data_IF_179638673903
#
_entry.id   IF_179638673903
#
_cell.length_a   1.000
_cell.length_b   1.000
_cell.length_c   1.000
_cell.angle_alpha   90.00
_cell.angle_beta   90.00
_cell.angle_gamma   90.00
#
_symmetry.space_group_name_H-M   'P 1'
#
loop_
_entity.id
_entity.type
_entity.pdbx_description
1 polymer ?
#
# COMPACT_ATOMS: atom_id res chain seq x y z
N UNK A 1 -24.45 -1.42 17.20
CA UNK A 1 -23.62 -2.30 17.06
C UNK A 1 -22.44 -2.53 16.30
N UNK A 2 -21.61 -2.59 16.47
CA UNK A 2 -20.13 -2.42 14.96
C UNK A 2 -20.72 -3.15 13.66
N UNK A 3 -21.22 -2.56 12.97
CA UNK A 3 -21.28 -3.33 11.55
C UNK A 3 -20.08 -4.63 10.79
N UNK A 4 -18.32 -4.11 11.57
CA UNK A 4 -17.43 -4.73 11.18
C UNK A 4 -17.58 -6.29 12.02
N UNK A 5 -18.16 -6.58 13.40
CA UNK A 5 -18.43 -7.81 13.91
C UNK A 5 -19.27 -8.54 12.99
N UNK A 6 -19.77 -8.49 12.33
CA UNK A 6 -20.79 -9.44 11.46
C UNK A 6 -19.97 -9.34 9.92
N UNK A 7 -19.41 -11.04 9.46
CA UNK A 7 -18.42 -10.87 8.53
C UNK A 7 -17.70 -9.52 8.26
N UNK A 8 -16.94 -9.05 9.48
CA UNK A 8 -16.18 -8.51 8.65
C UNK A 8 -16.76 -7.08 7.65
N UNK A 9 -17.98 -6.80 7.99
CA UNK A 9 -18.61 -6.26 7.16
C UNK A 9 -18.49 -5.73 5.75
N UNK A 10 -18.27 -7.00 5.36
CA UNK A 10 -18.35 -7.88 4.14
C UNK A 10 -16.79 -7.70 3.44
N UNK A 11 -15.68 -6.84 4.15
CA UNK A 11 -14.46 -6.60 3.74
C UNK A 11 -13.59 -7.84 3.76
N UNK A 12 -13.17 -7.69 2.46
CA UNK A 12 -11.51 -8.80 2.14
C UNK A 12 -10.83 -8.59 3.12
N UNK A 13 -10.11 -7.39 3.49
CA UNK A 13 -9.25 -7.15 4.52
C UNK A 13 -9.68 -6.38 5.52
N UNK A 14 -9.26 -5.13 5.62
CA UNK A 14 -9.66 -4.34 6.48
C UNK A 14 -10.98 -3.28 6.59
N UNK A 15 -11.84 -3.73 7.58
CA UNK A 15 -12.89 -3.07 7.94
C UNK A 15 -12.87 -1.82 8.71
N UNK A 16 -13.25 -0.73 8.28
CA UNK A 16 -13.28 0.31 9.17
C UNK A 16 -14.27 1.20 9.79
N UNK A 17 -14.92 0.62 10.70
CA UNK A 17 -16.09 1.59 10.99
C UNK A 17 -15.62 2.66 11.52
N UNK A 18 -16.94 3.86 11.40
CA UNK A 18 -16.51 5.26 11.71
C UNK A 18 -17.97 5.25 12.43
N UNK A 19 -18.53 6.41 13.25
CA UNK A 19 -19.80 6.85 13.68
C UNK A 19 -20.85 7.25 12.32
N UNK A 20 -20.49 7.56 11.68
CA UNK A 20 -21.12 7.67 10.18
C UNK A 20 -21.21 6.61 9.50
N UNK A 21 -20.10 5.68 9.39
CA UNK A 21 -20.58 4.75 8.06
C UNK A 21 -19.11 3.64 8.43
N UNK A 22 -19.39 2.64 7.64
CA UNK A 22 -18.50 1.33 7.50
C UNK A 22 -17.94 1.37 5.95
N UNK A 23 -16.52 1.50 5.84
CA UNK A 23 -15.92 1.24 4.76
C UNK A 23 -14.54 0.10 4.85
N UNK A 24 -14.46 -0.63 4.05
CA UNK A 24 -13.36 -1.16 3.86
C UNK A 24 -12.19 -0.64 3.21
N UNK A 25 -11.25 -1.22 3.44
CA UNK A 25 -9.57 -0.69 3.30
C UNK A 25 -8.66 -2.08 3.04
N UNK A 26 -7.51 -1.64 2.59
CA UNK A 26 -6.59 -2.37 1.83
C UNK A 26 -5.01 -2.14 2.71
N UNK A 27 -4.55 -3.13 3.06
CA UNK A 27 -2.80 -2.94 3.58
C UNK A 27 -2.12 -2.33 2.24
N UNK A 28 -1.08 -1.89 2.58
CA UNK A 28 -0.40 -1.45 1.88
C UNK A 28 0.37 -2.36 0.96
N UNK A 29 0.58 -1.76 -0.52
CA UNK A 29 0.35 -2.21 -1.49
C UNK A 29 -0.41 -3.48 -2.50
N UNK A 30 -1.81 -3.31 -1.62
CA UNK A 30 -3.02 -4.05 -2.67
C UNK A 30 -3.72 -3.12 -2.55
N UNK A 31 -4.86 -3.10 -3.69
CA UNK A 31 -6.09 -2.36 -4.49
C UNK A 31 -7.28 -2.61 -3.91
N UNK A 32 -8.25 -1.74 -3.72
CA UNK A 32 -9.62 -1.88 -3.44
C UNK A 32 -10.23 -1.74 -4.82
N UNK A 33 -10.98 -2.80 -5.30
CA UNK A 33 -11.33 -2.84 -6.30
C UNK A 33 -13.13 -2.05 -6.57
N UNK A 34 -13.26 -1.69 -7.25
CA UNK A 34 -14.79 -0.97 -7.52
C UNK A 34 -15.58 -1.20 -7.02
N UNK A 35 -15.61 -2.92 -6.28
CA UNK A 35 -16.90 -3.18 -5.56
C UNK A 35 -16.88 -2.59 -3.89
N UNK A 36 -16.03 -1.89 -3.73
CA UNK A 36 -15.53 -1.15 -2.40
C UNK A 36 -15.26 -2.17 -1.42
N UNK A 37 -15.30 -3.30 -1.46
CA UNK A 37 -14.82 -4.48 -0.86
C UNK A 37 -13.38 -5.43 -0.67
N UNK A 38 -13.45 -5.75 -1.99
CA UNK A 38 -12.50 -6.69 -2.57
C UNK A 38 -10.94 -6.47 -2.48
N UNK A 39 -9.96 -6.35 -2.08
CA UNK A 39 -8.83 -5.96 -1.81
C UNK A 39 -7.85 -6.72 -3.35
N UNK A 40 -7.21 -6.37 -4.04
CA UNK A 40 -6.13 -6.99 -5.24
C UNK A 40 -4.87 -6.98 -4.81
N UNK A 41 -3.82 -7.54 -5.71
CA UNK A 41 -2.46 -7.38 -5.54
C UNK A 41 -2.60 -6.74 -7.03
N UNK A 42 -1.78 -5.42 -7.41
CA UNK A 42 -1.98 -4.62 -8.82
C UNK A 42 -1.21 -5.55 -9.83
N UNK A 43 -1.79 -5.12 -10.99
CA UNK A 43 -0.85 -6.04 -12.25
C UNK A 43 0.39 -4.91 -12.43
N UNK A 44 0.00 -3.52 -12.15
CA UNK A 44 0.79 -2.40 -12.79
C UNK A 44 1.22 -1.58 -11.70
N UNK A 45 2.53 -1.42 -11.18
CA UNK A 45 2.42 0.22 -10.39
C UNK A 45 3.97 0.57 -10.85
N UNK A 46 4.39 1.82 -9.97
CA UNK A 46 5.88 2.04 -10.00
C UNK A 46 6.04 2.13 -8.76
N UNK A 47 7.48 1.89 -8.43
CA UNK A 47 8.51 2.43 -7.27
C UNK A 47 9.12 3.43 -7.55
N UNK A 48 9.27 3.91 -6.58
CA UNK A 48 10.40 5.50 -6.87
C UNK A 48 10.60 6.25 -5.23
N UNK A 49 11.75 6.83 -5.39
CA UNK A 49 12.60 7.13 -3.89
C UNK A 49 11.80 8.54 -3.84
N UNK A 50 11.71 9.21 -2.74
CA UNK A 50 12.23 10.48 -2.31
C UNK A 50 12.60 10.93 -1.49
N UNK A 51 14.19 10.90 -1.08
CA UNK A 51 15.14 11.12 -0.83
C UNK A 51 15.08 10.03 0.70
N UNK A 52 14.30 10.74 1.78
CA UNK A 52 13.88 9.43 2.86
C UNK A 52 12.71 8.72 2.97
N UNK A 53 11.94 8.85 1.66
CA UNK A 53 10.98 7.55 1.23
C UNK A 53 11.20 6.56 -0.04
N UNK A 54 10.58 5.72 0.17
CA UNK A 54 10.19 4.57 -0.72
C UNK A 54 8.63 4.63 -1.35
N UNK A 55 8.34 5.26 -2.75
CA UNK A 55 6.89 5.19 -2.38
C UNK A 55 6.29 3.91 -3.61
N UNK A 56 5.09 3.89 -3.99
CA UNK A 56 4.47 3.03 -4.81
C UNK A 56 3.21 3.59 -5.12
N UNK A 57 3.24 4.04 -6.31
CA UNK A 57 2.20 4.43 -7.61
C UNK A 57 1.56 3.03 -8.15
N UNK A 58 -0.05 2.94 -7.91
CA UNK A 58 -0.70 2.25 -8.76
C UNK A 58 -1.37 2.97 -10.36
N UNK A 59 -0.85 2.17 -11.26
CA UNK A 59 -0.96 2.59 -12.27
C UNK A 59 -2.76 2.60 -12.64
N UNK A 60 -3.38 1.64 -12.18
CA UNK A 60 -4.86 1.27 -12.37
C UNK A 60 -5.64 2.18 -11.76
N UNK A 61 -5.61 2.14 -10.45
CA UNK A 61 -6.48 3.10 -9.44
C UNK A 61 -6.08 4.47 -9.16
N UNK A 62 -6.52 5.45 -9.39
CA UNK A 62 -6.75 6.70 -9.13
C UNK A 62 -5.27 7.34 -8.36
N UNK A 63 -4.13 6.90 -9.46
CA UNK A 63 -2.79 7.48 -8.81
C UNK A 63 -2.45 7.96 -7.10
N UNK A 64 -2.55 6.47 -6.08
CA UNK A 64 -2.85 6.88 -4.94
C UNK A 64 -1.01 6.89 -4.66
N UNK A 65 -0.29 8.32 -4.49
CA UNK A 65 1.33 8.07 -4.02
C UNK A 65 0.98 7.76 -2.72
N UNK A 66 1.62 6.28 -2.62
CA UNK A 66 1.73 5.96 -1.03
C UNK A 66 3.22 5.55 -0.60
N UNK A 67 3.63 6.46 0.06
CA UNK A 67 4.71 6.33 0.93
C UNK A 67 4.86 4.58 1.66
N UNK A 68 5.75 3.69 1.41
CA UNK A 68 5.86 2.52 2.40
C UNK A 68 6.52 2.84 3.19
N UNK A 69 5.91 2.19 4.48
CA UNK A 69 6.28 2.69 5.94
C UNK A 69 7.67 2.03 6.04
N UNK A 70 8.66 2.40 5.48
CA UNK A 70 10.32 1.72 5.69
C UNK A 70 10.94 2.76 6.92
N UNK A 71 11.08 1.82 7.91
CA UNK A 71 12.73 2.59 8.72
C UNK A 71 13.96 2.32 8.22
N UNK A 72 14.76 3.55 8.85
CA UNK A 72 16.05 3.47 8.65
C UNK A 72 16.45 4.46 7.22
N UNK A 73 15.37 4.36 6.24
CA UNK A 73 16.29 4.92 5.06
C UNK A 73 16.21 6.24 4.64
N UNK A 74 17.37 7.01 4.66
CA UNK A 74 17.28 8.09 5.03
C UNK A 74 17.90 9.29 3.47
N UNK A 75 18.98 8.61 2.46
CA UNK A 75 18.76 8.91 1.40
C UNK A 75 19.23 8.28 1.00
N UNK A 76 17.92 7.32 0.03
CA UNK A 76 17.96 6.49 -1.07
C UNK A 76 18.38 6.79 -2.64
N UNK A 77 19.16 5.95 -3.43
CA UNK A 77 19.74 6.54 -3.98
C UNK A 77 19.44 5.78 -5.78
N UNK A 78 19.38 4.59 -5.47
CA UNK A 78 19.12 3.30 -6.38
C UNK A 78 18.19 2.42 -5.61
N UNK A 79 17.02 1.98 -6.35
CA UNK A 79 15.81 0.71 -6.29
C UNK A 79 16.14 0.35 -7.09
N UNK A 80 15.86 -1.73 -6.91
CA UNK A 80 15.37 -2.37 -7.92
C UNK A 80 14.21 -3.28 -7.12
N UNK A 81 13.50 -3.82 -7.60
CA UNK A 81 12.37 -4.81 -7.42
C UNK A 81 12.37 -6.19 -8.14
N UNK A 82 11.93 -7.14 -7.04
CA UNK A 82 11.63 -8.72 -7.21
C UNK A 82 10.22 -8.60 -7.07
N UNK A 83 9.87 -8.92 -8.37
CA UNK A 83 8.13 -9.09 -9.06
C UNK A 83 7.66 -10.38 -8.26
N UNK A 84 8.72 -11.59 -8.17
CA UNK A 84 8.35 -12.90 -7.95
C UNK A 84 8.24 -12.71 -6.26
N UNK A 85 9.73 -12.91 -5.89
CA UNK A 85 9.14 -12.79 -4.12
C UNK A 85 8.80 -11.28 -3.58
N UNK A 86 8.58 -10.72 -4.41
CA UNK A 86 7.28 -8.84 -4.33
C UNK A 86 8.74 -8.06 -2.70
N UNK A 87 9.91 -7.96 -3.19
CA UNK A 87 11.13 -7.44 -2.65
C UNK A 87 11.50 -6.62 -2.89
N UNK A 88 11.63 -5.21 -2.20
CA UNK A 88 12.38 -3.83 -2.89
C UNK A 88 13.66 -3.59 -2.00
N UNK A 89 14.53 -3.62 -3.19
CA UNK A 89 15.66 -3.50 -2.83
C UNK A 89 16.51 -2.00 -3.22
N UNK A 90 17.43 -1.69 -2.26
CA UNK A 90 17.45 0.56 -2.29
C UNK A 90 18.99 0.29 -1.51
N UNK A 91 19.54 1.32 -1.82
CA UNK A 91 20.78 1.60 -1.84
C UNK A 91 21.09 3.09 -1.10
N UNK A 92 21.29 3.30 0.04
CA UNK A 92 21.51 4.71 0.97
C UNK A 92 22.84 4.87 1.02
N UNK A 93 22.67 6.31 0.57
CA UNK A 93 24.49 7.40 0.55
C UNK A 93 24.60 7.55 1.58
N UNK A 94 23.74 7.69 3.02
CA UNK A 94 24.00 8.40 3.57
C UNK A 94 24.32 7.29 5.04
N UNK A 95 24.42 6.20 4.68
CA UNK A 95 25.19 4.87 5.44
C UNK A 95 26.43 4.79 5.47
N UNK A 96 27.12 5.65 5.56
CA UNK A 96 28.57 5.38 5.86
C UNK A 96 28.96 4.20 6.54
#
# INVERSE_FOLDING_TARGET
>A
TNPCADRNGGCSHLCLFTPRATKCGCPVGLELLSDMRTCIVPEAFLVFTSRAAIHRISLETTNNDVAIPLTGVKEASALDFDVASNHIYWTDVSLK
#
